data_IF_423349675985
#
_entry.id   IF_423349675985
#
_cell.length_a   1.000
_cell.length_b   1.000
_cell.length_c   1.000
_cell.angle_alpha   90.00
_cell.angle_beta   90.00
_cell.angle_gamma   90.00
#
_symmetry.space_group_name_H-M   'P 1'
#
loop_
_entity.id
_entity.type
_entity.pdbx_description
1 polymer ?
#
# COMPACT_ATOMS: atom_id res chain seq x y z
N UNK A 1 -39.86 -16.78 9.92
CA UNK A 1 -39.01 -15.82 8.78
C UNK A 1 -38.44 -14.50 9.50
N UNK A 2 -37.25 -14.75 10.12
CA UNK A 2 -36.39 -12.97 9.54
C UNK A 2 -35.55 -12.74 9.00
N UNK A 3 -36.11 -11.61 7.86
CA UNK A 3 -35.11 -11.53 6.69
C UNK A 3 -34.42 -10.92 7.26
N UNK A 4 -32.91 -10.63 7.47
CA UNK A 4 -32.06 -10.27 7.62
C UNK A 4 -31.65 -9.37 6.81
N UNK A 5 -31.58 -8.20 6.46
CA UNK A 5 -31.04 -7.61 5.61
C UNK A 5 -29.39 -7.32 5.95
N UNK A 6 -29.02 -7.48 4.78
CA UNK A 6 -27.66 -7.34 4.89
C UNK A 6 -27.19 -5.79 4.07
N UNK A 7 -26.60 -4.78 4.81
CA UNK A 7 -26.87 -3.16 4.37
C UNK A 7 -25.45 -3.57 3.95
N UNK A 8 -25.14 -3.49 2.43
CA UNK A 8 -24.00 -3.31 1.27
C UNK A 8 -23.66 -1.60 1.81
N UNK A 9 -22.48 -1.48 2.39
CA UNK A 9 -21.79 -0.18 2.85
C UNK A 9 -21.00 0.45 1.48
N UNK A 10 -21.77 1.18 0.66
CA UNK A 10 -20.75 1.19 0.01
C UNK A 10 -20.30 2.89 0.13
N UNK A 11 -18.51 2.04 0.16
CA UNK A 11 -17.56 3.23 0.41
C UNK A 11 -17.61 4.19 -0.92
N UNK A 12 -18.64 5.64 -0.76
CA UNK A 12 -17.96 6.15 -2.10
C UNK A 12 -17.53 7.25 -1.36
N UNK A 13 -15.86 7.29 -2.20
CA UNK A 13 -14.65 7.78 -1.84
C UNK A 13 -15.42 8.92 -2.92
N UNK A 14 -15.38 10.18 -2.40
CA UNK A 14 -15.67 11.35 -2.75
C UNK A 14 -14.67 12.07 -3.14
N UNK A 15 -14.31 12.08 -4.55
CA UNK A 15 -13.43 12.45 -5.17
C UNK A 15 -14.15 13.96 -5.63
N UNK A 16 -14.39 14.57 -4.64
CA UNK A 16 -14.53 16.19 -4.52
C UNK A 16 -13.22 17.12 -4.30
N UNK A 17 -12.30 17.65 -5.10
CA UNK A 17 -11.76 18.83 -5.53
C UNK A 17 -10.38 18.22 -6.07
N UNK A 18 -10.56 18.01 -7.47
CA UNK A 18 -9.34 18.15 -8.09
C UNK A 18 -9.74 18.66 -9.74
N UNK A 19 -11.09 18.46 -9.88
CA UNK A 19 -11.37 19.33 -11.09
C UNK A 19 -10.99 20.46 -11.05
N UNK A 20 -11.14 21.51 -10.39
CA UNK A 20 -10.77 23.24 -10.15
C UNK A 20 -9.74 23.34 -10.90
N UNK A 21 -8.56 23.09 -10.06
CA UNK A 21 -6.99 23.02 -10.40
C UNK A 21 -6.28 23.11 -12.22
N UNK A 22 -7.16 22.28 -12.66
CA UNK A 22 -6.66 21.70 -13.90
C UNK A 22 -7.25 22.76 -15.01
N UNK A 23 -8.54 23.47 -14.71
CA UNK A 23 -8.86 24.54 -15.90
C UNK A 23 -8.03 25.86 -15.30
N UNK A 24 -7.46 26.23 -14.47
CA UNK A 24 -6.16 27.50 -14.36
C UNK A 24 -5.15 27.34 -15.12
N UNK A 25 -4.99 26.26 -15.69
CA UNK A 25 -3.84 26.25 -16.42
C UNK A 25 -3.83 25.94 -17.96
N UNK A 26 -4.98 26.56 -18.58
CA UNK A 26 -5.41 25.67 -19.66
C UNK A 26 -5.82 27.71 -20.16
N UNK A 27 -5.22 28.62 -20.07
CA UNK A 27 -5.53 30.13 -20.64
C UNK A 27 -4.90 31.11 -20.01
N UNK A 28 -3.75 31.30 -20.57
CA UNK A 28 -3.43 32.70 -21.50
C UNK A 28 -1.83 33.13 -21.86
N UNK A 29 -2.04 32.93 -23.51
CA UNK A 29 -0.67 33.43 -24.36
C UNK A 29 -1.20 34.39 -24.26
N UNK A 30 -0.16 35.53 -23.58
CA UNK A 30 0.39 37.03 -24.48
C UNK A 30 1.84 37.44 -24.48
N UNK A 31 2.11 37.57 -25.45
CA UNK A 31 3.83 38.32 -25.10
C UNK A 31 3.87 39.40 -24.19
N UNK A 32 4.75 39.67 -23.78
CA UNK A 32 5.54 40.78 -23.39
C UNK A 32 7.24 40.75 -22.65
N UNK A 33 8.12 41.34 -23.52
CA UNK A 33 9.42 40.92 -23.87
C UNK A 33 10.30 42.04 -22.40
N UNK A 34 11.42 41.25 -21.49
CA UNK A 34 12.17 41.75 -21.12
C UNK A 34 12.58 42.19 -19.63
N UNK A 35 12.92 41.21 -19.20
CA UNK A 35 14.57 41.69 -18.22
C UNK A 35 15.21 40.39 -17.24
N UNK A 36 16.05 40.14 -17.74
CA UNK A 36 16.94 39.41 -16.91
C UNK A 36 16.78 39.63 -15.38
N UNK A 37 16.28 38.40 -14.61
CA UNK A 37 17.81 38.55 -13.44
C UNK A 37 17.54 36.71 -13.20
N UNK A 38 18.89 36.10 -12.86
CA UNK A 38 18.62 34.78 -12.82
C UNK A 38 18.52 34.55 -11.26
N UNK A 39 17.41 34.14 -11.09
CA UNK A 39 16.90 33.57 -9.82
C UNK A 39 17.05 31.52 -9.96
N UNK A 40 18.01 30.52 -10.31
CA UNK A 40 18.25 29.54 -10.43
C UNK A 40 17.14 28.67 -9.21
N UNK A 41 15.97 29.09 -8.98
CA UNK A 41 15.11 27.18 -8.59
C UNK A 41 15.26 26.14 -8.32
N UNK A 42 16.87 25.49 -7.66
CA UNK A 42 16.93 24.71 -7.82
C UNK A 42 15.79 23.52 -7.43
N UNK A 43 14.57 22.92 -8.47
CA UNK A 43 14.25 22.29 -8.10
C UNK A 43 14.78 20.93 -8.37
N UNK A 44 14.86 20.59 -6.71
CA UNK A 44 15.60 19.15 -7.18
C UNK A 44 14.31 18.26 -7.36
N UNK A 45 14.19 17.64 -8.13
CA UNK A 45 13.47 16.57 -7.95
C UNK A 45 13.96 15.48 -7.26
N UNK A 46 13.08 15.46 -6.22
CA UNK A 46 13.89 14.47 -5.40
C UNK A 46 13.03 13.09 -6.06
N UNK A 47 13.59 12.19 -7.09
CA UNK A 47 13.67 11.14 -7.80
C UNK A 47 13.30 10.45 -6.34
N UNK A 48 12.21 9.79 -5.63
CA UNK A 48 11.96 8.99 -4.50
C UNK A 48 12.34 7.71 -4.72
N UNK A 49 13.35 6.88 -4.85
CA UNK A 49 14.10 5.80 -5.04
C UNK A 49 13.24 5.13 -4.17
N UNK A 50 12.60 3.81 -4.73
CA UNK A 50 12.45 2.54 -3.29
C UNK A 50 13.61 1.72 -3.35
N UNK A 51 13.57 2.03 -1.89
CA UNK A 51 14.53 1.14 -0.94
C UNK A 51 14.26 -0.07 -1.12
N UNK A 52 15.43 -1.42 -0.88
CA UNK A 52 15.08 -2.62 -0.93
C UNK A 52 14.88 -2.68 0.76
N UNK A 53 14.03 -3.46 1.49
CA UNK A 53 14.01 -3.75 2.91
C UNK A 53 14.72 -4.08 3.83
N UNK A 54 15.28 -3.13 4.87
CA UNK A 54 16.28 -4.23 5.35
C UNK A 54 15.72 -5.05 6.93
N UNK A 55 15.84 -6.31 6.53
CA UNK A 55 14.72 -7.11 7.62
C UNK A 55 16.05 -7.28 8.71
N UNK A 56 15.51 -7.69 9.57
CA UNK A 56 16.24 -8.00 11.03
C UNK A 56 16.21 -9.38 11.51
N UNK A 57 17.05 -9.65 12.01
CA UNK A 57 17.22 -11.25 12.36
C UNK A 57 16.52 -11.97 12.69
N UNK A 58 15.49 -11.21 13.85
CA UNK A 58 13.80 -11.87 14.29
C UNK A 58 12.74 -11.98 13.03
N UNK A 59 12.78 -11.17 11.94
CA UNK A 59 12.16 -11.11 10.56
C UNK A 59 12.40 -12.42 9.94
N UNK A 60 13.90 -12.20 10.05
CA UNK A 60 14.90 -13.12 9.27
C UNK A 60 14.04 -14.75 9.55
N UNK A 61 14.08 -14.94 10.98
CA UNK A 61 14.12 -16.48 11.76
C UNK A 61 12.71 -16.49 11.24
N UNK A 62 11.28 -15.76 11.13
CA UNK A 62 10.04 -15.71 11.11
C UNK A 62 10.14 -16.41 9.14
N UNK A 63 10.60 -15.54 8.49
CA UNK A 63 10.24 -15.87 6.89
C UNK A 63 11.02 -17.46 7.21
N UNK A 64 12.38 -17.36 7.41
CA UNK A 64 12.80 -19.04 7.28
C UNK A 64 12.07 -20.13 8.03
N UNK A 65 11.55 -19.74 8.91
CA UNK A 65 10.44 -20.43 9.66
C UNK A 65 8.87 -20.68 9.33
N UNK A 66 8.62 -19.96 8.58
CA UNK A 66 7.57 -19.56 7.92
C UNK A 66 6.76 -20.92 6.75
N UNK A 67 5.69 -21.01 6.37
CA UNK A 67 5.41 -21.83 5.18
C UNK A 67 4.90 -21.26 4.17
N UNK A 68 5.54 -21.94 3.39
CA UNK A 68 5.14 -20.76 1.91
C UNK A 68 3.95 -20.77 1.21
N UNK A 69 3.23 -19.81 0.82
CA UNK A 69 2.02 -20.01 1.02
C UNK A 69 1.13 -19.07 -0.78
N UNK A 70 0.90 -20.20 -1.52
CA UNK A 70 0.88 -19.48 -2.79
C UNK A 70 -0.69 -19.07 -3.82
N UNK A 71 -0.30 -17.54 -4.45
CA UNK A 71 -1.66 -17.12 -4.70
C UNK A 71 -1.44 -17.45 -6.16
N UNK A 72 -1.41 -18.39 -6.93
CA UNK A 72 -0.99 -18.60 -8.04
C UNK A 72 -2.05 -18.39 -9.39
N UNK A 73 -3.45 -17.30 -9.11
CA UNK A 73 -3.93 -16.86 -9.60
C UNK A 73 -3.57 -15.88 -10.21
N UNK A 74 -2.41 -15.12 -9.08
CA UNK A 74 -1.99 -13.62 -9.15
C UNK A 74 -0.15 -14.14 -9.29
N UNK A 75 0.40 -15.36 -9.51
CA UNK A 75 1.84 -15.24 -9.17
C UNK A 75 2.37 -14.56 -8.33
N UNK A 76 1.55 -14.81 -6.69
CA UNK A 76 2.55 -14.11 -6.06
C UNK A 76 2.52 -15.37 -4.71
N UNK A 77 3.53 -15.33 -3.88
CA UNK A 77 3.76 -16.17 -2.57
C UNK A 77 3.68 -15.29 -1.25
N UNK A 78 3.77 -15.97 -0.34
CA UNK A 78 4.43 -15.25 1.32
C UNK A 78 4.72 -16.07 2.59
N UNK A 79 6.03 -16.11 2.50
CA UNK A 79 5.78 -17.05 3.96
C UNK A 79 5.25 -16.38 4.99
N UNK A 80 4.33 -17.76 5.77
CA UNK A 80 3.08 -17.26 6.74
C UNK A 80 3.73 -18.27 8.03
N UNK A 81 4.02 -17.13 9.51
CA UNK A 81 4.46 -17.86 10.40
C UNK A 81 3.24 -19.08 11.17
N UNK A 82 3.82 -20.18 11.50
CA UNK A 82 2.67 -21.27 11.84
C UNK A 82 1.90 -21.15 12.43
N UNK A 83 0.80 -21.55 12.11
CA UNK A 83 -0.59 -21.38 12.58
C UNK A 83 -1.73 -20.56 12.10
N UNK A 84 -0.83 -19.35 10.97
CA UNK A 84 -1.95 -18.52 9.87
C UNK A 84 -2.74 -19.74 9.45
N UNK A 85 -4.20 -19.56 9.25
CA UNK A 85 -5.28 -20.23 8.14
C UNK A 85 -5.85 -19.33 7.21
N UNK A 86 -6.00 -20.04 6.08
CA UNK A 86 -6.54 -19.50 4.96
C UNK A 86 -8.09 -19.38 5.62
N UNK A 87 -8.41 -17.28 5.07
CA UNK A 87 -10.12 -17.32 5.21
C UNK A 87 -10.54 -17.49 4.20
N UNK A 88 -9.73 -16.59 3.26
CA UNK A 88 -10.74 -16.82 1.38
C UNK A 88 -9.56 -16.34 0.83
N UNK A 89 -9.43 -17.05 -0.46
CA UNK A 89 -8.35 -17.22 -1.51
C UNK A 89 -9.58 -17.14 -2.91
N UNK A 90 -9.02 -16.28 -3.85
CA UNK A 90 -10.13 -15.80 -4.73
C UNK A 90 -8.86 -15.51 -5.76
N UNK A 91 -10.01 -14.69 -7.42
CA UNK A 91 -8.55 -14.47 -8.15
C UNK A 91 -8.56 -12.97 -7.41
N UNK A 92 -9.25 -11.99 -6.71
CA UNK A 92 -8.67 -10.98 -6.28
C UNK A 92 -8.44 -10.94 -4.95
N UNK A 93 -8.33 -11.35 -3.98
CA UNK A 93 -8.22 -11.38 -2.62
C UNK A 93 -7.56 -12.75 -2.17
N UNK A 94 -6.65 -12.64 -1.77
CA UNK A 94 -5.88 -13.83 -0.73
C UNK A 94 -5.78 -13.08 0.80
N UNK A 95 -6.51 -13.40 1.71
CA UNK A 95 -7.04 -13.29 2.82
C UNK A 95 -6.51 -14.74 4.00
N UNK A 96 -6.04 -14.26 4.40
CA UNK A 96 -5.57 -14.83 6.33
C UNK A 96 -5.79 -14.90 7.07
N UNK A 97 -5.35 -15.46 8.32
CA UNK A 97 -5.38 -15.08 9.81
C UNK A 97 -4.73 -15.60 10.46
N UNK A 98 -4.18 -14.94 11.60
CA UNK A 98 -2.97 -16.05 12.89
C UNK A 98 -4.27 -16.35 13.99
N UNK A 99 -3.60 -17.38 15.12
CA UNK A 99 -4.40 -17.88 16.00
C UNK A 99 -4.96 -16.48 17.31
N UNK A 100 -5.08 -15.53 16.78
CA UNK A 100 -4.69 -14.25 17.88
C UNK A 100 -5.43 -13.33 16.73
N UNK A 101 -5.67 -13.54 15.82
CA UNK A 101 -6.58 -12.44 15.35
C UNK A 101 -5.72 -11.42 14.74
N UNK A 102 -4.51 -11.69 14.13
CA UNK A 102 -4.09 -10.87 13.05
C UNK A 102 -4.80 -11.36 12.12
N UNK A 103 -4.18 -10.34 10.49
CA UNK A 103 -4.87 -10.59 9.31
C UNK A 103 -4.13 -10.47 8.44
N UNK A 104 -3.92 -11.30 7.26
CA UNK A 104 -3.19 -10.64 6.16
C UNK A 104 -4.57 -10.39 5.15
N UNK A 105 -4.32 -9.34 4.61
CA UNK A 105 -5.79 -8.97 3.52
C UNK A 105 -4.76 -8.49 2.55
N UNK A 106 -5.07 -9.22 0.77
CA UNK A 106 -4.63 -8.47 -0.34
C UNK A 106 -5.46 -8.86 -1.01
N UNK A 107 -5.24 -7.69 -1.49
CA UNK A 107 -6.32 -7.77 -2.89
C UNK A 107 -5.60 -6.46 -4.28
N UNK A 108 -6.12 -7.04 -5.14
CA UNK A 108 -5.92 -6.87 -6.66
C UNK A 108 -7.32 -6.25 -7.22
N UNK A 109 -6.96 -4.90 -8.13
CA UNK A 109 -7.61 -4.33 -8.32
C UNK A 109 -6.97 -3.55 -9.64
N UNK A 110 -8.46 -4.06 -10.64
CA UNK A 110 -7.40 -4.00 -12.38
C UNK A 110 -7.52 -2.65 -12.42
N UNK A 111 -6.85 -2.13 -13.31
CA UNK A 111 -7.17 -0.97 -13.34
C UNK A 111 -6.92 -0.52 -14.86
N UNK A 112 -7.39 0.53 -15.70
CA UNK A 112 -7.89 0.47 -17.25
C UNK A 112 -6.40 0.67 -17.70
N UNK A 113 -5.93 0.34 -18.96
CA UNK A 113 -4.65 0.36 -19.64
C UNK A 113 -3.67 1.43 -19.80
N UNK A 114 -4.81 2.40 -20.25
CA UNK A 114 -4.40 3.96 -19.96
C UNK A 114 -4.24 4.70 -18.43
N UNK A 115 -4.32 3.54 -16.96
CA UNK A 115 -3.92 3.82 -16.02
C UNK A 115 -2.22 4.89 -16.17
N UNK A 116 -1.78 5.75 -15.48
CA UNK A 116 -0.71 6.23 -15.51
C UNK A 116 -0.04 5.96 -13.85
N UNK A 117 0.27 4.66 -13.71
CA UNK A 117 1.00 4.11 -12.53
C UNK A 117 1.97 4.78 -11.93
N UNK A 118 3.29 5.19 -12.77
CA UNK A 118 4.58 6.00 -12.27
C UNK A 118 3.40 7.54 -11.50
N UNK A 119 3.01 8.11 -11.97
CA UNK A 119 1.87 9.19 -11.81
C UNK A 119 1.29 9.06 -10.45
N UNK A 120 0.19 8.10 -10.77
CA UNK A 120 -0.39 7.84 -9.46
C UNK A 120 0.38 7.50 -8.45
N UNK A 121 1.09 6.31 -8.34
CA UNK A 121 2.22 6.04 -7.42
C UNK A 121 2.81 7.22 -6.39
N UNK A 122 3.33 8.18 -7.33
CA UNK A 122 4.21 9.46 -6.47
C UNK A 122 2.21 10.33 -6.13
N UNK A 123 1.59 10.47 -6.58
CA UNK A 123 0.41 11.10 -5.81
C UNK A 123 -0.04 10.25 -4.21
N UNK A 124 0.14 8.68 -4.58
CA UNK A 124 0.21 8.40 -3.74
C UNK A 124 0.71 8.29 -2.01
N UNK A 125 2.15 8.38 -2.40
CA UNK A 125 3.64 8.89 -1.64
C UNK A 125 2.78 10.07 -0.88
N UNK A 126 2.87 10.93 -2.35
CA UNK A 126 2.85 12.59 -1.62
C UNK A 126 1.28 12.53 -0.34
N UNK A 127 0.61 11.91 -0.67
CA UNK A 127 -0.57 11.84 -0.01
C UNK A 127 -0.21 10.96 1.29
N UNK A 128 0.48 10.05 1.13
CA UNK A 128 0.88 9.16 2.36
C UNK A 128 1.87 9.97 3.45
N UNK A 129 3.11 11.09 2.53
CA UNK A 129 3.63 11.43 3.67
C UNK A 129 2.86 12.57 4.16
N UNK A 130 1.76 13.02 3.83
CA UNK A 130 0.59 14.24 4.62
C UNK A 130 -0.19 13.57 6.04
N UNK A 131 -0.20 12.33 5.29
CA UNK A 131 -0.95 11.63 6.50
C UNK A 131 -0.27 11.02 7.87
N UNK A 132 1.48 11.24 7.66
CA UNK A 132 2.29 11.00 8.33
C UNK A 132 2.58 12.48 9.30
N UNK A 133 2.92 13.43 8.44
CA UNK A 133 2.65 15.15 9.12
C UNK A 133 1.87 15.52 9.92
N UNK A 134 0.24 14.48 9.55
CA UNK A 134 -0.54 14.82 10.21
C UNK A 134 -0.68 13.78 11.20
N UNK A 135 0.03 12.92 11.90
CA UNK A 135 -0.27 11.84 12.63
C UNK A 135 -0.92 10.85 12.33
N UNK A 136 -1.50 10.68 11.23
CA UNK A 136 -2.52 9.66 11.06
C UNK A 136 -1.21 8.09 10.74
N UNK A 137 -0.05 8.38 10.01
CA UNK A 137 0.84 7.22 10.04
C UNK A 137 1.58 7.69 11.21
N UNK A 138 2.44 6.62 11.21
CA UNK A 138 3.85 6.78 12.11
C UNK A 138 5.16 6.30 11.15
N UNK A 139 4.77 5.81 10.63
CA UNK A 139 5.68 5.69 9.26
C UNK A 139 5.31 5.59 7.76
N UNK A 140 5.87 6.38 6.83
CA UNK A 140 5.92 6.03 5.60
C UNK A 140 7.41 5.95 5.03
N UNK A 141 7.46 4.91 3.80
CA UNK A 141 8.36 4.50 3.07
C UNK A 141 8.20 4.45 1.34
N UNK A 142 8.70 4.47 0.25
CA UNK A 142 8.73 3.89 -0.44
C UNK A 142 9.47 2.79 -0.66
N UNK A 143 9.70 1.62 -1.15
CA UNK A 143 9.70 0.16 -0.76
C UNK A 143 9.50 -0.47 -1.82
N UNK A 144 10.50 -1.52 -2.22
CA UNK A 144 10.50 -2.27 -3.49
C UNK A 144 10.73 -3.98 -2.44
N UNK A 145 10.03 -4.42 -3.49
CA UNK A 145 9.78 -5.77 -2.56
C UNK A 145 9.55 -7.25 -4.19
N UNK A 146 10.85 -7.71 -4.38
CA UNK A 146 10.94 -8.49 -5.29
C UNK A 146 10.67 -8.18 -7.11
N UNK A 147 10.94 -6.54 -6.85
CA UNK A 147 11.14 -6.11 -8.10
C UNK A 147 9.53 -4.99 -8.24
N UNK A 148 9.14 -5.21 -7.17
CA UNK A 148 7.80 -4.48 -7.28
C UNK A 148 7.99 -2.97 -6.42
N UNK A 149 8.09 -1.97 -7.14
CA UNK A 149 7.62 -0.58 -6.22
C UNK A 149 6.54 -0.41 -5.72
N UNK A 150 6.33 0.56 -4.56
CA UNK A 150 5.26 0.67 -3.37
C UNK A 150 5.10 1.65 -2.57
N UNK A 151 4.30 1.91 -2.03
CA UNK A 151 4.84 3.03 -0.80
C UNK A 151 3.90 2.33 0.31
N UNK A 152 5.37 1.69 1.67
CA UNK A 152 4.94 1.12 2.96
C UNK A 152 4.27 2.39 3.68
N UNK A 153 3.47 2.40 4.50
CA UNK A 153 2.92 2.87 5.80
C UNK A 153 2.26 1.54 6.75
N UNK A 154 2.15 2.44 8.07
CA UNK A 154 2.25 2.19 9.43
C UNK A 154 1.44 3.06 9.95
N UNK A 155 -0.12 2.73 10.34
CA UNK A 155 -0.97 3.89 10.65
C UNK A 155 -0.57 3.70 12.59
N UNK A 156 -0.53 4.92 12.86
CA UNK A 156 -0.20 5.24 14.37
C UNK A 156 -1.42 5.04 15.36
N UNK A 157 -0.95 4.80 16.73
CA UNK A 157 -1.75 4.12 17.12
C UNK A 157 -3.36 4.97 17.45
N UNK A 158 -4.25 3.81 17.30
CA UNK A 158 -5.34 4.36 17.17
C UNK A 158 -5.73 4.58 18.67
N UNK A 159 -6.56 6.07 18.72
CA UNK A 159 -6.88 6.18 20.39
C UNK A 159 -7.74 4.98 20.82
N UNK A 160 -8.89 4.42 20.81
CA UNK A 160 -9.20 3.57 21.37
C UNK A 160 -8.58 1.99 20.92
N UNK A 161 -7.49 1.63 21.44
CA UNK A 161 -7.06 0.37 21.09
C UNK A 161 -7.40 -0.56 20.46
N UNK A 162 -8.44 -0.93 21.03
CA UNK A 162 -9.44 -2.09 20.56
C UNK A 162 -9.93 -2.19 19.00
N UNK A 163 -9.27 -0.72 18.50
CA UNK A 163 -9.24 -0.10 17.26
C UNK A 163 -8.58 -1.37 16.00
N UNK A 164 -8.75 -1.29 14.57
CA UNK A 164 -7.44 -2.13 13.84
C UNK A 164 -6.56 -1.02 13.89
N UNK A 165 -5.65 -1.40 13.89
CA UNK A 165 -3.98 -0.80 13.26
C UNK A 165 -3.68 -1.86 12.38
N UNK A 166 -3.20 -0.83 10.93
CA UNK A 166 -3.09 -1.60 10.16
C UNK A 166 -1.05 -1.49 9.58
N UNK A 167 -0.26 -2.01 9.25
CA UNK A 167 1.22 -2.18 8.43
C UNK A 167 0.43 -2.55 7.32
N UNK A 168 0.54 -1.83 6.25
CA UNK A 168 -0.06 -1.48 4.50
C UNK A 168 0.94 -1.32 3.61
N UNK A 169 0.99 -1.96 2.53
CA UNK A 169 1.83 -1.73 1.33
C UNK A 169 1.07 -1.90 0.17
N UNK A 170 1.12 -0.44 -0.99
CA UNK A 170 0.71 -0.27 -2.07
C UNK A 170 1.00 -0.32 -3.25
N UNK A 171 1.13 -1.08 -4.03
CA UNK A 171 1.97 -1.32 -5.60
C UNK A 171 1.08 -0.95 -6.73
N UNK A 172 1.69 -0.77 -8.01
CA UNK A 172 1.44 -1.00 -8.84
C UNK A 172 2.01 -1.63 -9.77
N UNK A 173 1.29 -3.17 -10.82
CA UNK A 173 2.65 -3.59 -11.47
C UNK A 173 1.28 -4.07 -12.82
N UNK A 174 2.31 -4.44 -13.90
CA UNK A 174 1.85 -5.30 -14.92
C UNK A 174 1.72 -7.26 -14.64
N UNK A 175 0.71 -7.45 -14.78
CA UNK A 175 0.75 -8.97 -14.40
C UNK A 175 -0.04 -9.63 -15.60
N UNK A 176 0.46 -10.75 -16.38
CA UNK A 176 -0.40 -11.08 -17.57
C UNK A 176 -1.13 -9.72 -18.48
N UNK A 177 -0.18 -8.70 -18.70
CA UNK A 177 -0.45 -7.80 -19.75
C UNK A 177 -1.82 -6.80 -19.07
N UNK A 178 -2.32 -6.55 -18.09
CA UNK A 178 -3.21 -6.36 -17.15
C UNK A 178 -2.38 -5.47 -16.22
N UNK A 179 -2.84 -3.84 -16.12
CA UNK A 179 -2.24 -2.81 -14.73
C UNK A 179 -3.20 -3.36 -13.53
N UNK A 180 -2.59 -3.60 -12.75
CA UNK A 180 -3.06 -3.70 -11.33
C UNK A 180 -2.65 -2.77 -10.25
N UNK A 181 -3.55 -2.49 -9.18
CA UNK A 181 -3.38 -2.08 -8.15
C UNK A 181 -3.21 -3.46 -7.17
N UNK A 182 -1.80 -3.68 -6.34
CA UNK A 182 -1.53 -4.37 -5.35
C UNK A 182 -1.78 -3.78 -4.49
N UNK A 183 -2.31 -4.50 -3.29
CA UNK A 183 -2.87 -3.73 -1.85
C UNK A 183 -2.47 -5.24 -0.40
N UNK A 184 -1.61 -4.60 -0.21
CA UNK A 184 -0.93 -6.08 0.88
C UNK A 184 -1.15 -5.03 2.25
N UNK A 185 -1.76 -5.50 3.14
CA UNK A 185 -2.40 -4.81 4.37
C UNK A 185 -2.04 -5.90 5.19
N UNK A 186 -1.50 -6.38 6.33
CA UNK A 186 -1.51 -7.07 7.80
C UNK A 186 -1.85 -5.68 8.60
N UNK A 187 -3.28 -6.26 9.62
CA UNK A 187 -3.63 -5.64 10.60
C UNK A 187 -4.10 -6.36 11.84
N UNK A 188 -4.21 -5.98 13.21
CA UNK A 188 -5.20 -6.46 14.47
C UNK A 188 -5.01 -5.54 15.43
N UNK A 189 -6.18 -5.51 16.46
CA UNK A 189 -6.38 -4.53 17.18
C UNK A 189 -5.12 -3.61 17.57
N UNK A 190 -5.07 -2.59 18.23
CA UNK A 190 -3.94 -1.76 18.25
C UNK A 190 -3.54 -2.26 19.53
N UNK A 191 -4.11 -2.85 20.79
CA UNK A 191 -3.77 -3.61 21.50
C UNK A 191 -2.90 -4.56 21.42
N UNK A 192 -2.77 -5.37 20.45
CA UNK A 192 -2.32 -6.59 19.95
C UNK A 192 -0.86 -6.11 18.76
N UNK A 193 -0.92 -4.84 18.45
CA UNK A 193 -0.01 -4.25 17.33
C UNK A 193 1.42 -4.63 17.65
N UNK A 194 1.96 -3.94 18.59
CA UNK A 194 3.46 -4.51 19.08
C UNK A 194 3.59 -6.46 19.22
N UNK A 195 3.11 -6.78 19.78
CA UNK A 195 3.15 -8.52 19.37
C UNK A 195 3.38 -8.85 17.67
N UNK A 196 2.99 -8.42 17.15
CA UNK A 196 3.23 -8.87 15.59
C UNK A 196 4.06 -7.67 14.92
N UNK A 197 4.71 -6.60 15.54
CA UNK A 197 5.83 -6.05 14.89
C UNK A 197 7.18 -6.70 14.21
N UNK A 198 7.23 -7.80 14.21
CA UNK A 198 8.28 -8.37 13.43
C UNK A 198 7.81 -9.04 12.44
N UNK A 199 6.13 -9.92 12.91
CA UNK A 199 5.84 -10.52 11.73
C UNK A 199 4.92 -10.16 10.87
N UNK A 200 4.82 -8.72 10.74
CA UNK A 200 3.55 -8.18 9.46
C UNK A 200 5.12 -7.78 8.76
N UNK A 201 5.85 -7.20 8.62
CA UNK A 201 7.63 -7.01 8.30
C UNK A 201 7.49 -7.87 7.50
N UNK A 202 8.22 -9.46 8.24
CA UNK A 202 8.61 -10.08 8.05
C UNK A 202 7.93 -11.21 6.94
N UNK A 203 6.48 -10.92 7.05
CA UNK A 203 5.07 -11.48 5.85
C UNK A 203 5.30 -10.95 4.79
N UNK A 204 5.36 -9.29 5.06
CA UNK A 204 5.30 -8.04 3.93
C UNK A 204 6.73 -8.74 2.70
N UNK A 205 7.85 -8.48 3.46
CA UNK A 205 8.67 -8.36 2.61
C UNK A 205 9.37 -9.98 2.08
N UNK A 206 8.50 -11.13 2.88
CA UNK A 206 9.15 -12.25 2.24
C UNK A 206 7.42 -12.46 0.99
N UNK A 207 7.56 -11.54 0.42
CA UNK A 207 6.43 -11.54 -0.83
C UNK A 207 7.38 -11.61 -1.77
N UNK A 208 6.73 -13.17 -2.95
CA UNK A 208 7.78 -13.14 -3.88
C UNK A 208 6.53 -13.12 -5.11
N UNK A 209 7.28 -12.72 -6.58
CA UNK A 209 6.44 -12.24 -7.70
C UNK A 209 7.48 -13.49 -8.65
N UNK A 210 5.86 -14.01 -9.22
CA UNK A 210 6.25 -15.00 -10.51
C UNK A 210 6.53 -13.78 -11.33
N UNK A 211 8.16 -13.91 -12.11
CA UNK A 211 8.27 -13.41 -13.41
C UNK A 211 7.76 -13.44 -14.93
#
# INVERSE_FOLDING_TARGET
MKVISLGIIIFALTFCGLTDKLKQLSGKSESNTASNSSSRANSSSSSTTAEKPKISGAQQAIIDGGTETKWDDQGLSWKLPSGWKKMDVKKESFNYQSPDNAFLLVNISVMPDSFPMDISMKAYYDQAMQQLKNGKYEAVKMVEIDGISGVEFVEAMPEDKSSPRRHQWIAYRTYLGQKQQLNVMTSTKGSNFEKHADDFPAILYSMKAVK
#
